data_IF_384891847108
#
_entry.id   IF_384891847108
#
_cell.length_a   1.000
_cell.length_b   1.000
_cell.length_c   1.000
_cell.angle_alpha   90.00
_cell.angle_beta   90.00
_cell.angle_gamma   90.00
#
_symmetry.space_group_name_H-M   'P 1'
#
loop_
_entity.id
_entity.type
_entity.pdbx_description
1 polymer ?
#
# COMPACT_ATOMS: atom_id res chain seq x y z
N UNK A 1 -27.65 11.44 -0.25
CA UNK A 1 -26.95 11.30 0.66
C UNK A 1 -26.59 12.38 2.61
N UNK A 2 -27.57 13.13 2.55
CA UNK A 2 -27.76 14.26 3.61
C UNK A 2 -28.84 13.39 4.69
N UNK A 3 -29.53 12.81 4.07
CA UNK A 3 -30.67 11.68 5.07
C UNK A 3 -29.55 10.81 5.59
N UNK A 4 -29.14 9.87 4.81
CA UNK A 4 -28.36 8.64 5.31
C UNK A 4 -27.38 8.74 6.03
N UNK A 5 -26.63 10.31 5.66
CA UNK A 5 -25.60 10.79 6.84
C UNK A 5 -26.48 11.38 8.14
N UNK A 6 -27.24 11.80 8.17
CA UNK A 6 -27.54 11.90 9.19
C UNK A 6 -28.39 10.71 10.33
N UNK A 7 -28.38 9.90 9.35
CA UNK A 7 -29.27 8.96 10.22
C UNK A 7 -27.76 7.57 10.60
N UNK A 8 -27.21 7.94 9.98
CA UNK A 8 -25.51 7.21 10.17
C UNK A 8 -25.38 7.69 11.62
N UNK A 9 -25.22 9.66 11.45
CA UNK A 9 -24.73 10.07 12.70
C UNK A 9 -25.28 10.14 13.85
N UNK A 10 -26.57 9.97 13.87
CA UNK A 10 -27.37 9.53 14.77
C UNK A 10 -26.79 8.43 15.33
N UNK A 11 -27.38 7.25 14.88
CA UNK A 11 -26.66 5.62 15.10
C UNK A 11 -25.34 5.76 15.51
N UNK A 12 -24.42 6.23 15.34
CA UNK A 12 -23.14 6.08 15.47
C UNK A 12 -22.68 6.90 16.64
N UNK A 13 -23.74 7.87 17.38
CA UNK A 13 -23.73 8.59 18.61
C UNK A 13 -24.74 8.32 19.79
N UNK A 14 -25.70 6.88 18.92
CA UNK A 14 -26.20 6.24 20.21
C UNK A 14 -25.08 5.10 20.54
N UNK A 15 -24.73 4.74 19.89
CA UNK A 15 -23.86 3.60 20.34
C UNK A 15 -22.44 4.06 21.15
N UNK A 16 -22.12 4.96 20.59
CA UNK A 16 -21.04 5.75 21.68
C UNK A 16 -20.96 7.53 21.26
N UNK A 17 -21.23 8.16 22.28
CA UNK A 17 -21.40 9.24 22.94
C UNK A 17 -19.83 10.20 22.41
N UNK A 18 -18.68 9.30 22.67
CA UNK A 18 -17.25 9.64 22.96
C UNK A 18 -16.76 9.75 21.43
N UNK A 19 -17.26 9.16 20.54
CA UNK A 19 -16.54 8.81 19.18
C UNK A 19 -16.01 9.85 18.22
N UNK A 20 -16.89 11.29 18.37
CA UNK A 20 -16.18 12.12 17.95
C UNK A 20 -14.76 13.22 18.63
N UNK A 21 -14.37 12.32 19.91
CA UNK A 21 -13.38 13.46 20.69
C UNK A 21 -12.33 12.29 20.28
N UNK A 22 -12.31 11.07 20.07
CA UNK A 22 -10.96 10.44 19.75
C UNK A 22 -10.19 10.08 18.65
N UNK A 23 -8.91 10.04 18.53
CA UNK A 23 -8.15 9.93 17.44
C UNK A 23 -8.06 8.04 16.77
N UNK A 24 -8.92 7.41 17.69
CA UNK A 24 -9.32 6.14 17.75
C UNK A 24 -10.57 6.24 16.66
N UNK A 25 -11.36 6.85 16.22
CA UNK A 25 -12.65 7.15 15.88
C UNK A 25 -13.09 6.62 14.54
N UNK A 26 -12.06 6.32 13.39
CA UNK A 26 -12.56 6.14 12.12
C UNK A 26 -12.52 4.51 12.20
N UNK A 27 -12.04 3.62 12.67
CA UNK A 27 -11.88 2.45 13.02
C UNK A 27 -13.00 1.95 13.68
N UNK A 28 -13.21 2.34 14.86
CA UNK A 28 -14.81 2.36 15.37
C UNK A 28 -15.64 2.12 14.74
N UNK A 29 -15.75 3.76 14.28
CA UNK A 29 -17.02 3.88 13.34
C UNK A 29 -17.05 3.04 12.37
N UNK A 30 -16.44 2.48 11.42
CA UNK A 30 -15.84 1.49 10.71
C UNK A 30 -16.54 0.40 11.21
N UNK A 31 -16.26 -0.12 11.88
CA UNK A 31 -16.64 -1.08 12.82
C UNK A 31 -17.89 -1.54 13.38
N UNK A 32 -18.37 -0.33 13.79
CA UNK A 32 -19.82 -0.43 13.99
C UNK A 32 -20.35 0.07 12.60
N UNK A 33 -20.69 0.60 11.85
CA UNK A 33 -21.29 0.61 10.30
C UNK A 33 -21.16 -0.99 9.46
N UNK A 34 -20.40 -1.55 10.08
CA UNK A 34 -20.00 -3.34 9.47
C UNK A 34 -20.56 -4.20 10.30
N UNK A 35 -21.16 -3.41 11.11
CA UNK A 35 -22.30 -4.81 11.69
C UNK A 35 -24.10 -4.92 11.32
N UNK A 36 -24.24 -3.47 11.08
CA UNK A 36 -25.59 -3.62 9.66
C UNK A 36 -25.14 -3.02 8.12
N UNK A 37 -24.58 -3.59 7.77
CA UNK A 37 -24.20 -4.07 6.51
C UNK A 37 -25.05 -3.56 5.24
N UNK A 38 -26.45 -3.66 5.82
CA UNK A 38 -27.70 -3.91 4.56
C UNK A 38 -28.28 -2.45 4.72
N UNK A 39 -28.00 -1.27 5.76
CA UNK A 39 -28.92 -0.39 6.02
C UNK A 39 -27.83 0.69 5.30
N UNK A 40 -26.44 0.50 5.02
CA UNK A 40 -25.66 1.89 4.72
C UNK A 40 -24.61 1.45 3.92
N UNK A 41 -25.16 1.18 2.86
CA UNK A 41 -24.06 0.63 1.72
C UNK A 41 -23.47 1.43 1.17
N UNK A 42 -23.79 2.41 1.09
CA UNK A 42 -23.16 4.28 0.64
C UNK A 42 -21.86 4.62 1.61
N UNK A 43 -22.91 4.43 2.49
CA UNK A 43 -21.54 4.85 3.85
C UNK A 43 -20.27 4.24 4.21
N UNK A 44 -20.71 2.60 3.55
CA UNK A 44 -19.18 1.55 4.12
C UNK A 44 -17.90 2.31 3.01
N UNK A 45 -18.83 2.20 1.53
CA UNK A 45 -18.08 2.16 0.59
C UNK A 45 -16.82 3.61 0.54
N UNK A 46 -17.60 4.74 1.16
CA UNK A 46 -16.85 6.30 1.58
C UNK A 46 -16.33 5.74 2.51
N UNK A 47 -16.68 5.34 3.51
CA UNK A 47 -15.35 4.90 4.01
C UNK A 47 -14.22 4.08 3.71
N UNK A 48 -14.47 2.76 3.03
CA UNK A 48 -13.36 2.28 2.41
C UNK A 48 -12.52 3.21 1.64
N UNK A 49 -13.20 3.77 0.83
CA UNK A 49 -12.34 4.94 -0.23
C UNK A 49 -11.48 5.90 1.03
N UNK A 50 -11.97 6.23 1.84
CA UNK A 50 -11.45 6.79 2.82
C UNK A 50 -10.23 6.76 3.23
N UNK A 51 -10.58 4.84 3.82
CA UNK A 51 -9.28 4.48 4.35
C UNK A 51 -8.23 3.99 3.35
N UNK A 52 -8.44 3.82 2.48
CA UNK A 52 -7.86 3.43 1.46
C UNK A 52 -6.60 4.48 1.00
N UNK A 53 -7.34 5.81 0.77
CA UNK A 53 -6.78 6.74 0.17
C UNK A 53 -5.49 7.16 1.61
N UNK A 54 -5.83 6.94 2.79
CA UNK A 54 -4.74 7.29 3.92
C UNK A 54 -4.26 6.27 4.01
N UNK A 55 -4.20 4.73 3.63
CA UNK A 55 -3.17 3.95 3.93
C UNK A 55 -2.37 4.36 2.33
N UNK A 56 -2.65 4.92 1.29
CA UNK A 56 -2.17 4.94 -0.30
C UNK A 56 -1.18 6.26 0.14
N UNK A 57 -1.76 7.30 0.72
CA UNK A 57 -0.90 8.00 1.38
C UNK A 57 0.44 7.84 2.23
N UNK A 58 0.34 6.97 3.03
CA UNK A 58 1.29 6.58 4.05
C UNK A 58 2.43 5.42 2.74
N UNK A 59 1.84 4.43 2.36
CA UNK A 59 2.66 3.72 1.43
C UNK A 59 3.24 4.37 0.29
N UNK A 60 2.54 5.54 -0.77
CA UNK A 60 3.57 6.60 -1.31
C UNK A 60 4.32 7.30 -0.77
N UNK A 61 4.31 7.48 0.79
CA UNK A 61 5.49 8.08 1.68
C UNK A 61 6.32 7.33 1.29
N UNK A 62 6.28 5.79 2.15
CA UNK A 62 7.37 4.83 1.99
C UNK A 62 7.81 4.45 0.15
N UNK A 63 7.69 4.73 -0.75
CA UNK A 63 8.01 4.30 -1.96
C UNK A 63 8.65 5.62 -2.48
N UNK A 64 8.56 7.00 -1.93
CA UNK A 64 8.70 8.32 -2.50
C UNK A 64 9.83 8.43 -1.12
N UNK A 65 10.26 8.15 -0.36
CA UNK A 65 11.35 7.89 0.40
C UNK A 65 12.39 7.26 0.30
N UNK A 66 11.57 5.51 -0.36
CA UNK A 66 12.71 4.44 -1.09
C UNK A 66 13.01 4.93 -2.41
N UNK A 67 12.62 5.65 -3.10
CA UNK A 67 13.02 6.48 -4.39
C UNK A 67 13.90 7.64 -3.96
N UNK A 68 13.85 8.14 -3.13
CA UNK A 68 14.92 9.65 -2.83
C UNK A 68 16.26 8.63 -2.29
N UNK A 69 16.15 7.28 -1.69
CA UNK A 69 17.38 6.76 -1.10
C UNK A 69 17.94 6.36 -2.70
N UNK A 70 17.29 6.01 -3.41
CA UNK A 70 17.53 4.99 -4.92
C UNK A 70 18.48 5.81 -5.89
N UNK A 71 17.54 7.00 -6.15
CA UNK A 71 17.77 8.01 -6.83
C UNK A 71 18.71 9.22 -6.55
N UNK A 72 20.21 9.01 -6.20
CA UNK A 72 20.92 9.50 -5.95
C UNK A 72 21.53 10.33 -7.52
N UNK A 73 22.58 11.67 -7.03
CA UNK A 73 22.92 12.16 -7.71
C UNK A 73 23.61 11.96 -8.69
N UNK A 74 24.84 10.91 -8.77
CA UNK A 74 25.61 9.93 -9.11
C UNK A 74 24.70 9.17 -10.10
N UNK A 75 23.61 8.73 -10.05
CA UNK A 75 22.47 8.17 -10.41
C UNK A 75 21.47 8.69 -11.30
N UNK A 76 21.54 10.32 -11.66
CA UNK A 76 20.20 10.73 -11.73
C UNK A 76 20.11 10.36 -13.36
N UNK A 77 20.94 9.97 -14.25
CA UNK A 77 20.91 9.55 -15.56
C UNK A 77 20.47 8.12 -15.92
N UNK A 78 20.29 7.23 -15.00
CA UNK A 78 19.23 5.22 -14.96
C UNK A 78 18.09 5.98 -16.00
N UNK A 79 17.98 4.58 -16.59
CA UNK A 79 16.48 4.76 -16.97
C UNK A 79 15.20 4.61 -15.91
N UNK A 80 14.10 4.86 -16.12
CA UNK A 80 13.26 4.29 -15.08
C UNK A 80 12.59 3.13 -15.01
N UNK A 81 12.75 2.38 -16.23
CA UNK A 81 12.82 0.75 -16.25
C UNK A 81 13.81 0.37 -14.95
N UNK A 82 14.85 0.70 -15.21
CA UNK A 82 15.99 0.37 -13.78
C UNK A 82 15.28 0.92 -12.73
N UNK A 83 15.29 2.36 -12.16
CA UNK A 83 15.00 2.69 -11.46
C UNK A 83 13.58 2.55 -10.66
N UNK A 84 12.46 1.65 -11.17
CA UNK A 84 11.57 1.01 -10.95
C UNK A 84 11.73 -0.41 -10.39
N UNK A 85 12.55 -1.39 -11.00
CA UNK A 85 13.23 -2.50 -10.93
C UNK A 85 13.67 -2.45 -9.63
N UNK A 86 14.68 -1.44 -9.08
CA UNK A 86 15.60 -1.28 -7.97
C UNK A 86 14.70 -1.03 -6.88
N UNK A 87 13.40 0.03 -7.06
CA UNK A 87 12.51 0.41 -6.23
C UNK A 87 11.35 -0.49 -5.32
N UNK A 88 11.40 -1.57 -6.79
CA UNK A 88 10.52 -2.92 -6.42
C UNK A 88 11.44 -3.81 -5.60
N UNK A 89 12.89 -3.96 -5.47
CA UNK A 89 13.70 -4.76 -4.46
C UNK A 89 13.97 -4.35 -3.42
N UNK A 90 13.89 -2.55 -3.40
CA UNK A 90 14.01 -2.03 -2.14
C UNK A 90 13.00 -2.50 -1.22
N UNK A 91 11.57 -1.56 -1.77
CA UNK A 91 10.65 -2.30 -1.07
C UNK A 91 10.19 -3.88 -0.44
N UNK A 92 10.35 -4.90 -1.58
CA UNK A 92 10.46 -6.10 -1.33
C UNK A 92 11.82 -6.38 -0.14
N UNK A 93 12.82 -5.96 0.28
CA UNK A 93 13.74 -5.54 0.26
C UNK A 93 13.88 -7.40 1.60
N UNK A 94 12.47 -7.43 2.21
CA UNK A 94 12.38 -9.10 2.99
C UNK A 94 12.69 -10.40 1.95
N UNK A 95 11.83 -10.06 0.99
CA UNK A 95 11.72 -10.96 -0.34
C UNK A 95 13.04 -11.14 -1.42
N UNK A 96 13.59 -10.13 -1.61
CA UNK A 96 15.02 -9.95 -2.18
C UNK A 96 16.04 -9.99 -1.35
N UNK A 97 15.83 -10.16 -0.15
CA UNK A 97 17.01 -10.97 1.07
C UNK A 97 17.01 -12.46 0.73
N UNK A 98 15.77 -12.82 1.04
CA UNK A 98 15.17 -14.62 1.01
C UNK A 98 15.77 -15.06 -0.27
N UNK A 99 15.59 -14.24 -1.37
CA UNK A 99 15.93 -14.34 -3.19
C UNK A 99 17.49 -14.45 -3.39
N UNK A 100 18.26 -13.22 -2.29
CA UNK A 100 19.88 -13.28 -2.36
C UNK A 100 20.53 -14.62 -1.39
N UNK A 101 19.91 -15.52 -0.67
CA UNK A 101 20.24 -16.58 0.35
C UNK A 101 19.89 -17.82 -0.97
N UNK A 102 19.42 -17.58 -1.64
CA UNK A 102 19.34 -18.63 -2.89
C UNK A 102 19.57 -18.21 -4.13
N UNK A 103 20.61 -17.26 -3.89
CA UNK A 103 20.78 -16.63 -5.44
C UNK A 103 21.82 -17.73 -6.39
N UNK A 104 22.24 -19.59 -5.71
CA UNK A 104 22.94 -20.57 -6.93
C UNK A 104 21.82 -21.01 -7.97
N UNK A 105 20.47 -21.31 -6.92
CA UNK A 105 19.37 -22.20 -7.40
C UNK A 105 18.40 -20.57 -8.47
N UNK A 106 18.58 -19.91 -8.18
CA UNK A 106 18.46 -18.55 -8.81
C UNK A 106 18.96 -18.54 -10.06
N UNK A 107 20.38 -18.31 -10.28
CA UNK A 107 21.27 -18.78 -11.10
C UNK A 107 20.84 -19.41 -12.33
N UNK A 108 20.87 -20.63 -11.56
CA UNK A 108 21.07 -22.18 -12.63
C UNK A 108 19.36 -22.16 -13.15
N UNK A 109 18.38 -21.78 -12.11
CA UNK A 109 16.97 -21.64 -13.39
C UNK A 109 17.24 -20.61 -13.80
N UNK A 110 17.66 -19.36 -13.99
CA UNK A 110 17.54 -18.33 -14.76
C UNK A 110 18.34 -19.03 -16.22
N UNK A 111 19.68 -19.53 -15.98
CA UNK A 111 20.30 -20.22 -16.73
C UNK A 111 19.34 -21.28 -17.84
N UNK A 112 18.75 -21.77 -17.44
CA UNK A 112 17.90 -22.69 -17.75
C UNK A 112 16.51 -22.60 -18.68
N UNK A 113 16.16 -21.36 -18.04
CA UNK A 113 15.02 -20.51 -18.44
C UNK A 113 15.28 -19.80 -19.96
N UNK A 114 16.62 -19.08 -19.92
CA UNK A 114 16.70 -18.08 -20.70
C UNK A 114 18.35 -18.72 -21.63
N UNK A 115 18.31 -19.56 -22.99
CA UNK A 115 18.83 -19.75 -23.66
C UNK A 115 20.15 -18.58 -24.00
N UNK A 116 19.29 -17.07 -24.29
CA UNK A 116 20.45 -16.70 -24.40
C UNK A 116 20.86 -15.13 -23.32
N UNK A 117 21.91 -16.21 -22.29
CA UNK A 117 21.73 -15.53 -21.14
C UNK A 117 23.45 -14.44 -21.49
N UNK A 118 23.32 -14.31 -22.58
CA UNK A 118 24.07 -12.77 -22.66
C UNK A 118 23.74 -11.40 -21.45
N UNK A 119 24.37 -10.95 -20.60
CA UNK A 119 24.46 -9.62 -20.08
C UNK A 119 24.67 -9.23 -20.77
N UNK A 120 24.91 -8.33 -21.63
CA UNK A 120 25.44 -7.06 -22.32
C UNK A 120 25.36 -6.05 -21.14
N UNK A 121 27.19 -6.24 -20.89
CA UNK A 121 27.34 -4.72 -20.09
C UNK A 121 28.10 -3.79 -21.18
N UNK A 122 26.90 -2.63 -21.10
CA UNK A 122 27.34 -2.16 -21.71
C UNK A 122 28.17 -1.15 -21.37
#
# INVERSE_FOLDING_TARGET
>A
MEAEASVVKGFLCDHDPNLCRSSNSLHKAYQLVLEVPESFPATIKCYQIAVTIAVSSATAEGSFSSLRRIKTYLRSTMSQTRLSNLALLYIERHLSSNLWNQIDNLVIKFAETHNNSRIALF
#
